data_IF_701074144790
#
_entry.id   IF_701074144790
#
_cell.length_a   1.000
_cell.length_b   1.000
_cell.length_c   1.000
_cell.angle_alpha   90.00
_cell.angle_beta   90.00
_cell.angle_gamma   90.00
#
_symmetry.space_group_name_H-M   'P 1'
#
loop_
_entity.id
_entity.type
_entity.pdbx_description
1 polymer ?
#
# COMPACT_ATOMS: atom_id res chain seq x y z
N UNK A 1 -15.73 13.99 -2.11
CA UNK A 1 -14.67 12.83 -1.88
C UNK A 1 -14.19 12.14 -4.12
N UNK A 2 -13.29 12.69 -4.26
CA UNK A 2 -12.40 12.31 -5.09
C UNK A 2 -12.18 10.73 -4.87
N UNK A 3 -12.52 10.32 -6.55
CA UNK A 3 -12.08 9.00 -6.61
C UNK A 3 -10.56 8.09 -7.97
N UNK A 4 -10.50 7.38 -7.77
CA UNK A 4 -9.35 7.27 -9.08
C UNK A 4 -10.04 5.53 -9.21
N UNK A 5 -11.19 4.56 -8.38
CA UNK A 5 -11.28 3.75 -8.70
C UNK A 5 -10.29 2.52 -9.36
N UNK A 6 -9.16 2.33 -8.60
CA UNK A 6 -8.41 1.39 -8.84
C UNK A 6 -7.23 2.22 -9.86
N UNK A 7 -7.64 2.87 -10.90
CA UNK A 7 -6.56 3.34 -11.74
C UNK A 7 -5.43 4.71 -11.47
N UNK A 8 -4.32 4.01 -11.62
CA UNK A 8 -3.08 4.82 -10.86
C UNK A 8 -2.42 5.83 -11.70
N UNK A 9 -3.01 6.36 -12.87
CA UNK A 9 -3.01 7.44 -13.66
C UNK A 9 -3.92 8.16 -13.30
N UNK A 10 -5.27 8.09 -13.04
CA UNK A 10 -6.19 8.70 -12.64
C UNK A 10 -5.75 9.54 -11.31
N UNK A 11 -5.46 8.25 -10.25
CA UNK A 11 -4.92 8.74 -8.66
C UNK A 11 -3.76 10.11 -9.11
N UNK A 12 -2.95 9.36 -9.96
CA UNK A 12 -1.62 10.80 -10.06
C UNK A 12 -2.02 11.78 -11.00
N UNK A 13 -3.12 12.20 -11.43
CA UNK A 13 -4.31 13.33 -11.95
C UNK A 13 -4.58 14.12 -10.68
N UNK A 14 -5.28 13.15 -10.15
CA UNK A 14 -5.95 13.91 -8.59
C UNK A 14 -5.00 14.61 -7.78
N UNK A 15 -3.71 13.77 -7.70
CA UNK A 15 -2.53 14.08 -6.60
C UNK A 15 -1.99 15.44 -6.78
N UNK A 16 -2.08 15.56 -8.17
CA UNK A 16 -1.45 16.79 -9.57
C UNK A 16 -2.59 18.12 -8.63
N UNK A 17 -3.47 17.67 -9.03
CA UNK A 17 -4.54 18.47 -8.66
C UNK A 17 -4.79 19.03 -7.42
N UNK A 18 -4.75 17.99 -6.51
CA UNK A 18 -4.65 18.83 -5.04
C UNK A 18 -2.89 19.48 -4.84
N UNK A 19 -2.14 19.13 -5.56
CA UNK A 19 -0.85 20.17 -5.18
C UNK A 19 -0.82 21.26 -6.19
N UNK A 20 -1.08 21.45 -7.43
CA UNK A 20 -1.73 22.61 -7.98
C UNK A 20 -2.91 23.50 -7.66
N UNK A 21 -3.46 23.14 -6.61
CA UNK A 21 -4.49 23.88 -5.40
C UNK A 21 -4.03 24.08 -4.06
N UNK A 22 -2.38 23.56 -3.68
CA UNK A 22 -1.56 24.07 -2.86
C UNK A 22 -2.55 23.46 -1.26
N UNK A 23 -2.71 22.66 -1.27
CA UNK A 23 -3.84 21.92 -0.18
C UNK A 23 -2.85 21.70 0.83
N UNK A 24 -3.22 21.68 2.32
CA UNK A 24 -2.88 21.51 3.34
C UNK A 24 -1.62 20.14 3.40
N UNK A 25 -2.58 18.90 3.08
CA UNK A 25 -1.97 17.54 3.02
C UNK A 25 -3.35 16.33 2.13
N UNK A 26 -2.85 14.76 2.24
CA UNK A 26 -3.82 14.41 1.14
C UNK A 26 -3.99 13.23 2.43
N UNK A 27 -4.94 12.77 2.54
CA UNK A 27 -5.63 11.21 2.78
C UNK A 27 -6.13 10.47 1.45
N UNK A 28 -5.06 9.17 1.18
CA UNK A 28 -5.21 8.36 0.28
C UNK A 28 -5.52 7.10 0.64
N UNK A 29 -6.49 6.55 0.25
CA UNK A 29 -6.23 4.73 -0.03
C UNK A 29 -5.95 4.69 -1.53
N UNK A 30 -4.79 4.08 -1.68
CA UNK A 30 -3.74 4.21 -3.14
C UNK A 30 -4.17 2.92 -4.39
N UNK A 31 -4.57 3.29 -4.77
CA UNK A 31 -4.96 2.34 -6.00
C UNK A 31 -4.06 1.27 -6.14
N UNK A 32 -2.49 1.74 -5.92
CA UNK A 32 -1.43 0.28 -6.06
C UNK A 32 -0.30 0.68 -5.39
N UNK A 33 0.00 -0.72 -4.68
CA UNK A 33 1.17 -0.45 -3.48
C UNK A 33 2.44 0.29 -4.10
N UNK A 34 2.78 -0.58 -5.06
CA UNK A 34 4.61 0.01 -6.09
C UNK A 34 3.79 1.48 -6.78
N UNK A 35 3.24 1.19 -7.71
CA UNK A 35 2.88 2.18 -8.53
C UNK A 35 2.40 3.82 -8.43
N UNK A 36 1.96 3.60 -6.81
CA UNK A 36 1.61 4.92 -6.18
C UNK A 36 2.87 5.62 -5.67
N UNK A 37 3.56 5.32 -5.43
CA UNK A 37 4.92 5.30 -4.52
C UNK A 37 5.62 6.64 -5.41
N UNK A 38 5.50 7.22 -6.54
CA UNK A 38 6.18 7.93 -7.23
C UNK A 38 5.55 9.05 -7.10
N UNK A 39 4.07 8.56 -7.42
CA UNK A 39 3.09 10.44 -7.03
C UNK A 39 2.98 10.64 -5.39
N UNK A 40 3.07 9.64 -4.84
CA UNK A 40 3.18 10.39 -3.18
C UNK A 40 4.48 11.02 -2.86
N UNK A 41 5.27 10.71 -3.43
CA UNK A 41 6.71 10.91 -3.43
C UNK A 41 6.48 12.89 -3.96
N UNK A 42 6.28 12.86 -5.21
CA UNK A 42 5.72 13.96 -5.65
C UNK A 42 5.25 15.38 -4.93
N UNK A 43 4.12 14.79 -4.26
CA UNK A 43 3.17 15.40 -3.38
C UNK A 43 4.40 15.85 -1.86
N UNK A 44 5.04 15.17 -0.87
CA UNK A 44 6.43 14.72 -0.69
C UNK A 44 6.90 16.16 -0.93
N UNK A 45 7.33 16.19 -1.96
CA UNK A 45 8.22 16.99 -2.46
C UNK A 45 8.11 18.06 -2.80
N UNK A 46 6.57 17.99 -2.90
CA UNK A 46 5.89 19.80 -3.06
C UNK A 46 5.48 20.48 -1.86
N UNK A 47 5.69 19.74 -0.75
CA UNK A 47 5.54 20.24 0.65
C UNK A 47 4.10 19.33 1.52
N UNK A 48 3.69 18.95 1.02
CA UNK A 48 2.06 18.66 0.82
C UNK A 48 2.23 16.68 1.78
N UNK A 49 2.08 16.76 2.90
CA UNK A 49 1.83 15.31 3.80
C UNK A 49 1.07 14.83 3.18
N UNK A 50 0.94 13.44 2.98
CA UNK A 50 0.55 12.48 2.51
C UNK A 50 0.27 11.47 3.66
N UNK A 51 -0.98 10.98 4.60
CA UNK A 51 -1.34 10.00 5.27
C UNK A 51 -1.99 8.48 4.35
N UNK A 52 -1.24 7.53 4.49
CA UNK A 52 -1.86 6.77 3.78
C UNK A 52 -2.85 5.95 5.06
N UNK A 53 -4.55 5.22 3.79
CA UNK A 53 -4.92 4.38 4.49
C UNK A 53 -5.58 2.71 3.77
N UNK A 54 -5.92 1.90 4.50
CA UNK A 54 -6.48 0.42 4.09
C UNK A 54 -5.04 -0.06 3.22
N UNK A 55 -4.10 0.42 2.76
CA UNK A 55 -2.94 -0.62 1.64
C UNK A 55 -1.85 0.05 1.93
N UNK A 56 -0.94 -0.54 2.17
CA UNK A 56 0.98 -0.06 2.46
C UNK A 56 1.56 0.13 0.87
N UNK A 57 2.30 0.80 1.41
CA UNK A 57 3.12 0.95 0.00
C UNK A 57 4.46 0.60 0.91
N UNK A 58 5.59 -0.49 -0.06
CA UNK A 58 6.82 -1.24 0.15
C UNK A 58 8.21 -0.20 0.56
N UNK A 59 7.74 1.04 0.75
CA UNK A 59 9.04 2.12 1.13
C UNK A 59 8.40 2.91 2.22
N UNK A 60 9.90 3.28 3.28
CA UNK A 60 9.80 3.86 4.05
C UNK A 60 9.37 5.68 4.03
N UNK A 61 9.47 6.17 4.51
CA UNK A 61 9.67 7.82 4.83
C UNK A 61 9.35 8.48 3.21
N UNK A 62 8.19 7.75 2.75
CA UNK A 62 7.85 8.29 1.90
C UNK A 62 6.16 9.02 2.00
N UNK A 63 5.06 8.18 2.38
CA UNK A 63 4.09 9.00 3.34
C UNK A 63 4.69 9.64 4.45
N UNK A 64 3.76 10.16 4.93
CA UNK A 64 4.32 10.62 5.98
C UNK A 64 3.93 9.63 7.76
N UNK A 65 2.68 8.83 7.05
CA UNK A 65 2.29 7.84 8.38
C UNK A 65 0.88 6.43 7.14
N UNK A 66 1.12 5.67 7.64
CA UNK A 66 0.63 4.77 7.16
C UNK A 66 -0.33 3.89 7.78
N UNK A 67 -1.67 4.17 8.03
CA UNK A 67 -2.76 3.75 8.87
C UNK A 67 -3.35 2.49 8.08
N UNK A 68 -2.85 1.59 7.99
CA UNK A 68 -3.29 -0.03 7.56
C UNK A 68 -3.59 -1.36 8.33
N UNK A 69 -4.08 -1.62 8.05
CA UNK A 69 -4.09 -3.43 8.55
C UNK A 69 -3.14 -4.29 8.16
N UNK A 70 -2.44 -4.85 9.65
CA UNK A 70 -1.62 -6.06 9.24
C UNK A 70 -1.99 -6.77 8.33
N UNK A 71 -1.62 -6.60 7.02
CA UNK A 71 -2.23 -7.64 6.33
C UNK A 71 -1.14 -8.84 5.86
N UNK A 72 -0.11 -8.22 6.46
CA UNK A 72 1.52 -9.35 6.32
C UNK A 72 1.01 -10.43 7.37
N UNK A 73 0.95 -9.99 8.45
CA UNK A 73 0.30 -10.94 9.46
C UNK A 73 -1.38 -12.15 9.09
N UNK A 74 -1.97 -11.76 8.90
CA UNK A 74 -3.38 -12.05 8.41
C UNK A 74 -2.73 -12.78 7.09
N UNK A 75 -2.32 -12.67 6.15
CA UNK A 75 -1.60 -13.80 4.79
C UNK A 75 -1.04 -14.79 5.52
N UNK A 76 -0.15 -14.38 6.49
CA UNK A 76 0.76 -15.72 7.13
C UNK A 76 -0.04 -16.48 7.65
N UNK A 77 -0.84 -15.87 8.74
CA UNK A 77 -1.82 -16.57 9.22
C UNK A 77 -2.71 -17.93 8.85
N UNK A 78 -3.46 -17.08 7.71
CA UNK A 78 -4.36 -17.51 6.78
C UNK A 78 -3.40 -18.75 5.83
N UNK A 79 -1.96 -18.42 5.03
CA UNK A 79 -1.04 -19.50 4.93
C UNK A 79 -0.86 -20.37 5.88
N UNK A 80 -0.37 -20.22 6.73
CA UNK A 80 -0.34 -21.06 8.01
C UNK A 80 -1.39 -22.17 8.20
N UNK A 81 -2.55 -21.75 8.65
CA UNK A 81 -4.21 -22.34 8.52
C UNK A 81 -3.87 -23.39 7.53
N UNK A 82 -3.89 -22.93 6.06
CA UNK A 82 -4.02 -23.21 4.92
C UNK A 82 -2.70 -24.40 4.55
N UNK A 83 -1.38 -23.98 5.12
CA UNK A 83 -0.40 -25.73 5.06
C UNK A 83 -0.68 -26.55 5.79
N UNK A 84 -1.60 -26.11 6.98
CA UNK A 84 -1.68 -27.12 8.75
C UNK A 84 -3.24 -27.88 8.03
N UNK A 85 -3.90 -27.50 7.13
CA UNK A 85 -5.15 -28.09 6.74
C UNK A 85 -5.08 -29.13 5.54
N UNK A 86 -3.74 -28.62 4.72
CA UNK A 86 -3.68 -29.01 3.63
C UNK A 86 -2.32 -30.50 3.48
N UNK A 87 -1.74 -30.13 4.59
CA UNK A 87 -0.59 -31.28 5.39
C UNK A 87 -1.53 -32.64 5.88
N UNK A 88 -2.57 -32.32 6.55
CA UNK A 88 -3.94 -33.20 6.63
C UNK A 88 -4.57 -34.03 5.50
N UNK A 89 -4.22 -33.44 4.30
CA UNK A 89 -4.47 -34.21 2.98
C UNK A 89 -3.43 -34.56 2.15
N UNK A 90 -2.21 -33.89 1.88
CA UNK A 90 -0.93 -34.74 1.24
C UNK A 90 0.02 -33.18 1.68
N UNK A 91 1.36 -33.99 0.94
CA UNK A 91 2.57 -32.90 0.81
C UNK A 91 2.21 -31.59 0.13
N UNK A 92 2.49 -30.75 0.51
CA UNK A 92 2.21 -29.20 0.30
C UNK A 92 3.97 -28.50 0.80
N UNK A 93 5.02 -28.22 0.20
CA UNK A 93 5.73 -27.89 0.49
C UNK A 93 5.85 -25.79 0.79
N UNK A 94 6.53 -25.81 2.28
CA UNK A 94 5.97 -24.20 2.33
C UNK A 94 7.09 -23.95 0.78
N UNK A 95 6.64 -22.40 0.46
CA UNK A 95 8.08 -21.81 0.02
C UNK A 95 8.52 -20.89 0.94
N UNK A 96 9.49 -21.23 1.48
CA UNK A 96 9.56 -19.95 2.37
C UNK A 96 10.60 -18.70 2.00
N UNK A 97 9.91 -17.61 1.84
CA UNK A 97 9.29 -16.23 1.39
C UNK A 97 10.23 -15.69 2.93
N UNK A 98 11.69 -16.03 3.46
CA UNK A 98 12.13 -15.35 4.66
C UNK A 98 12.69 -14.11 3.54
N UNK A 99 12.31 -12.87 4.41
CA UNK A 99 13.14 -11.48 4.09
C UNK A 99 14.56 -11.70 4.36
N UNK A 100 15.53 -11.37 3.27
CA UNK A 100 16.94 -11.30 3.16
C UNK A 100 16.89 -9.94 4.30
N UNK A 101 18.14 -10.38 5.82
CA UNK A 101 18.45 -8.80 6.23
C UNK A 101 19.21 -8.18 5.59
#
# INVERSE_FOLDING_TARGET
MLSHGEDVKKQNELIDTAIGKKVQGIILDNADSTASVAAIEKAKKAGIPVVLINREIPVDDVALEQITHNNFQAGSEVANVFVEKMAEKGKIRRADLQPRR
#
